data_IF_659015750803
#
_entry.id   IF_659015750803
#
_cell.length_a   1.000
_cell.length_b   1.000
_cell.length_c   1.000
_cell.angle_alpha   90.00
_cell.angle_beta   90.00
_cell.angle_gamma   90.00
#
_symmetry.space_group_name_H-M   'P 1'
#
loop_
_entity.id
_entity.type
_entity.pdbx_description
1 polymer ?
#
# COMPACT_ATOMS: atom_id res chain seq x y z
N UNK A 1 -19.64 -15.44 -3.79
CA UNK A 1 -19.16 -15.78 -2.60
C UNK A 1 -17.67 -15.43 -1.84
N UNK A 2 -16.77 -16.31 -2.36
CA UNK A 2 -15.39 -16.28 -2.54
C UNK A 2 -15.24 -14.73 -2.62
N UNK A 3 -15.18 -13.97 -3.65
CA UNK A 3 -14.85 -12.61 -3.88
C UNK A 3 -15.86 -11.48 -2.64
N UNK A 4 -16.91 -12.01 -2.37
CA UNK A 4 -17.89 -11.13 -1.53
C UNK A 4 -17.38 -11.25 -0.12
N UNK A 5 -16.51 -12.26 0.46
CA UNK A 5 -15.67 -12.83 1.47
C UNK A 5 -14.30 -11.59 1.47
N UNK A 6 -13.97 -11.83 0.62
CA UNK A 6 -12.64 -10.56 0.19
C UNK A 6 -12.66 -9.01 0.62
N UNK A 7 -13.90 -8.89 -0.20
CA UNK A 7 -14.16 -7.32 -0.48
C UNK A 7 -14.63 -7.06 1.07
N UNK A 8 -15.13 -7.77 2.15
CA UNK A 8 -15.98 -7.42 3.11
C UNK A 8 -15.17 -7.66 4.64
N UNK A 9 -13.31 -8.11 3.98
CA UNK A 9 -12.15 -8.14 4.68
C UNK A 9 -12.41 -9.42 5.87
N UNK A 10 -12.93 -10.64 5.10
CA UNK A 10 -12.63 -11.87 6.09
C UNK A 10 -12.09 -12.37 4.64
N UNK A 11 -10.92 -12.52 4.58
CA UNK A 11 -10.27 -13.38 3.54
C UNK A 11 -9.90 -15.34 4.28
N UNK A 12 -9.61 -15.04 5.54
CA UNK A 12 -9.97 -16.77 5.83
C UNK A 12 -11.18 -17.38 5.24
N UNK A 13 -11.79 -17.29 5.38
CA UNK A 13 -13.54 -17.32 4.94
C UNK A 13 -13.30 -17.45 3.59
N UNK A 14 -12.63 -16.63 2.26
CA UNK A 14 -12.82 -17.09 1.36
C UNK A 14 -11.56 -17.78 0.87
N UNK A 15 -10.79 -18.00 1.23
CA UNK A 15 -10.25 -19.35 1.52
C UNK A 15 -10.61 -20.87 2.22
N UNK A 16 -11.68 -20.91 3.38
CA UNK A 16 -12.29 -21.79 3.55
C UNK A 16 -13.06 -22.16 2.55
N UNK A 17 -13.77 -21.44 2.32
CA UNK A 17 -15.01 -21.44 1.08
C UNK A 17 -14.13 -22.30 -0.29
N UNK A 18 -13.35 -22.25 -1.01
CA UNK A 18 -12.40 -22.58 -1.90
C UNK A 18 -11.97 -23.81 -1.07
N UNK A 19 -12.04 -24.29 -0.51
CA UNK A 19 -11.63 -25.62 0.10
C UNK A 19 -12.81 -26.56 0.47
N UNK A 20 -14.01 -26.32 0.61
CA UNK A 20 -15.53 -26.54 0.77
C UNK A 20 -15.85 -27.15 -0.66
N UNK A 21 -15.76 -26.12 -1.57
CA UNK A 21 -15.91 -25.82 -3.04
C UNK A 21 -15.44 -27.06 -3.28
N UNK A 22 -14.47 -27.98 -2.95
CA UNK A 22 -13.59 -28.86 -3.63
C UNK A 22 -14.01 -30.35 -2.78
N UNK A 23 -13.85 -30.23 -1.16
CA UNK A 23 -14.11 -31.12 -0.56
C UNK A 23 -15.45 -31.69 -0.20
N UNK A 24 -16.49 -30.83 0.02
CA UNK A 24 -17.77 -31.06 0.60
C UNK A 24 -18.91 -30.92 -0.90
N UNK A 25 -18.42 -30.15 -1.68
CA UNK A 25 -19.30 -29.89 -2.67
C UNK A 25 -19.25 -30.88 -4.05
N UNK A 26 -18.03 -31.24 -3.96
CA UNK A 26 -17.07 -31.62 -5.11
C UNK A 26 -17.22 -30.90 -6.52
N UNK A 27 -17.32 -29.79 -6.25
CA UNK A 27 -17.70 -28.23 -7.40
C UNK A 27 -15.77 -28.34 -7.84
N UNK A 28 -15.71 -28.13 -9.10
CA UNK A 28 -14.59 -27.86 -9.73
C UNK A 28 -14.28 -26.56 -9.49
N UNK A 29 -12.82 -26.23 -9.24
CA UNK A 29 -13.00 -24.38 -9.48
C UNK A 29 -12.52 -24.39 -10.44
N UNK A 30 -13.34 -22.66 -10.94
CA UNK A 30 -13.07 -22.43 -12.22
C UNK A 30 -11.86 -21.30 -12.29
N UNK A 31 -11.61 -20.82 -13.38
CA UNK A 31 -10.64 -19.73 -13.47
C UNK A 31 -11.33 -18.13 -12.47
N UNK A 32 -12.58 -18.00 -12.78
CA UNK A 32 -13.02 -16.76 -11.66
C UNK A 32 -13.17 -17.28 -10.25
N UNK A 33 -13.19 -18.63 -9.54
CA UNK A 33 -12.89 -19.07 -8.18
C UNK A 33 -11.49 -19.22 -8.03
N UNK A 34 -10.46 -19.01 -9.07
CA UNK A 34 -8.94 -18.82 -8.58
C UNK A 34 -9.02 -17.02 -8.28
N UNK A 35 -9.08 -16.46 -9.29
CA UNK A 35 -8.77 -15.25 -9.36
C UNK A 35 -9.27 -14.35 -8.24
N UNK A 36 -10.92 -15.12 -7.91
CA UNK A 36 -11.40 -14.97 -6.79
C UNK A 36 -10.58 -14.89 -5.52
N UNK A 37 -9.78 -16.10 -5.20
CA UNK A 37 -9.46 -16.08 -3.67
C UNK A 37 -8.13 -15.66 -3.83
N UNK A 38 -7.12 -15.35 -5.25
CA UNK A 38 -5.81 -14.91 -4.92
C UNK A 38 -5.73 -13.99 -3.79
N UNK A 39 -6.69 -12.29 -4.07
CA UNK A 39 -6.44 -11.54 -3.39
C UNK A 39 -5.99 -11.79 -1.79
N UNK A 40 -6.81 -12.86 -1.35
CA UNK A 40 -7.22 -13.30 0.13
C UNK A 40 -6.04 -13.70 0.35
N UNK A 41 -4.85 -14.63 -0.52
CA UNK A 41 -3.51 -14.71 0.02
C UNK A 41 -2.85 -13.73 -0.19
N UNK A 42 -2.88 -12.96 -0.87
CA UNK A 42 -2.18 -11.38 -0.71
C UNK A 42 -2.65 -10.52 0.67
N UNK A 43 -3.87 -10.46 1.17
CA UNK A 43 -4.16 -9.86 2.13
C UNK A 43 -3.60 -10.56 3.34
N UNK A 44 -3.77 -12.18 3.51
CA UNK A 44 -2.73 -12.65 4.55
C UNK A 44 -1.37 -12.54 4.40
N UNK A 45 -0.57 -12.55 3.29
CA UNK A 45 0.66 -12.84 2.77
C UNK A 45 1.34 -14.05 3.13
N UNK A 46 0.19 -15.22 2.38
CA UNK A 46 -0.10 -16.23 2.77
C UNK A 46 1.00 -17.33 1.55
N UNK A 47 1.68 -16.89 1.03
CA UNK A 47 2.82 -17.67 -0.01
C UNK A 47 2.55 -18.76 -0.21
N UNK A 48 2.66 -20.04 0.76
CA UNK A 48 2.24 -21.07 0.46
C UNK A 48 0.43 -21.66 -0.10
N UNK A 49 -0.21 -20.62 0.39
CA UNK A 49 -1.59 -21.29 -0.63
C UNK A 49 -1.34 -20.15 -1.70
N UNK A 50 -0.71 -19.18 -2.12
CA UNK A 50 -1.07 -18.24 -3.49
C UNK A 50 -0.31 -19.96 -4.41
N UNK A 51 0.89 -20.37 -3.65
CA UNK A 51 1.85 -21.02 -4.34
C UNK A 51 0.48 -21.99 -5.11
N UNK A 52 0.09 -23.29 -3.62
CA UNK A 52 -1.08 -24.01 -4.07
C UNK A 52 -2.21 -23.61 -4.95
N UNK A 53 -2.77 -22.63 -5.42
CA UNK A 53 -3.66 -22.14 -6.03
C UNK A 53 -2.93 -22.19 -7.14
N UNK A 54 -1.65 -21.26 -7.50
CA UNK A 54 -1.46 -21.55 -8.89
C UNK A 54 -0.49 -23.01 -9.24
N UNK A 55 -0.02 -23.37 -8.10
CA UNK A 55 -0.12 -24.97 -9.00
C UNK A 55 -1.46 -25.47 -9.54
N UNK A 56 -2.61 -25.36 -8.45
CA UNK A 56 -3.46 -25.75 -9.39
C UNK A 56 -4.06 -25.68 -10.28
N UNK A 57 -3.64 -24.03 -10.87
CA UNK A 57 -4.50 -23.62 -11.85
C UNK A 57 -3.41 -24.43 -13.24
N UNK A 58 -1.75 -24.44 -12.94
CA UNK A 58 -1.12 -25.16 -13.51
C UNK A 58 -1.60 -26.50 -14.09
N UNK A 59 -2.10 -27.28 -13.02
CA UNK A 59 -2.69 -28.95 -13.29
C UNK A 59 -3.74 -28.56 -14.00
N UNK A 60 -4.94 -27.40 -13.68
CA UNK A 60 -6.08 -27.81 -14.52
C UNK A 60 -5.82 -26.78 -15.90
N UNK A 61 -4.98 -26.65 -16.61
CA UNK A 61 -4.88 -25.85 -17.50
C UNK A 61 -5.04 -24.85 -17.72
N UNK A 62 -5.23 -23.92 -16.36
CA UNK A 62 -5.92 -22.55 -16.57
C UNK A 62 -4.69 -21.04 -16.33
N UNK A 63 -3.53 -21.81 -16.74
CA UNK A 63 -2.01 -20.88 -16.32
C UNK A 63 -2.45 -19.48 -17.76
N UNK A 64 -3.26 -20.04 -18.79
CA UNK A 64 -3.08 -19.48 -20.12
C UNK A 64 -4.37 -18.00 -20.22
N UNK A 65 -4.93 -17.93 -19.07
CA UNK A 65 -5.93 -16.92 -19.07
C UNK A 65 -5.26 -15.27 -18.41
N UNK A 66 -5.16 -14.54 -18.93
CA UNK A 66 -4.86 -12.98 -18.50
C UNK A 66 -5.38 -12.95 -17.25
N UNK A 67 -6.63 -12.79 -16.83
CA UNK A 67 -7.43 -12.36 -15.58
C UNK A 67 -6.49 -13.14 -14.05
N UNK A 68 -5.88 -14.30 -14.55
CA UNK A 68 -5.55 -15.39 -13.79
C UNK A 68 -3.85 -15.14 -13.55
N UNK A 69 -3.22 -15.05 -14.67
CA UNK A 69 -1.94 -14.22 -14.59
C UNK A 69 -1.54 -13.18 -14.06
N UNK A 70 -2.61 -12.43 -14.13
CA UNK A 70 -2.77 -10.33 -13.51
C UNK A 70 -2.79 -10.84 -12.05
N UNK A 71 -3.96 -11.48 -11.31
CA UNK A 71 -4.05 -11.71 -10.00
C UNK A 71 -3.15 -12.79 -9.18
N UNK A 72 -2.11 -13.59 -10.04
CA UNK A 72 -1.10 -14.00 -9.39
C UNK A 72 0.08 -13.46 -9.36
N UNK A 73 0.47 -12.76 -10.18
CA UNK A 73 1.47 -11.66 -10.49
C UNK A 73 1.44 -10.53 -9.09
N UNK A 74 0.09 -10.22 -9.12
CA UNK A 74 -0.33 -9.12 -7.64
C UNK A 74 -0.01 -10.03 -6.45
N UNK A 75 -0.42 -11.40 -5.97
CA UNK A 75 -0.90 -12.01 -4.80
C UNK A 75 0.59 -12.33 -4.61
N UNK A 76 1.56 -12.73 -6.00
CA UNK A 76 2.86 -12.97 -5.51
C UNK A 76 3.97 -11.59 -4.91
N UNK A 77 3.48 -10.45 -5.98
CA UNK A 77 4.10 -9.18 -4.84
C UNK A 77 3.25 -8.83 -3.67
N UNK A 78 2.31 -8.85 -3.13
CA UNK A 78 1.73 -8.86 -1.89
C UNK A 78 2.68 -10.19 -1.23
N UNK A 79 2.84 -11.14 -1.49
CA UNK A 79 3.33 -12.20 -0.74
C UNK A 79 4.88 -11.81 -0.46
N UNK A 80 5.59 -11.20 -0.83
CA UNK A 80 6.98 -10.70 -0.71
C UNK A 80 7.79 -11.19 -1.82
N UNK A 81 7.38 -11.77 -3.16
CA UNK A 81 7.99 -13.00 -3.56
C UNK A 81 7.70 -11.96 -5.19
N UNK A 82 8.73 -11.07 -5.40
CA UNK A 82 8.67 -10.36 -7.17
C UNK A 82 9.29 -11.13 -7.71
N UNK A 83 10.15 -12.09 -7.45
CA UNK A 83 10.78 -13.55 -9.01
C UNK A 83 9.52 -14.04 -8.89
N UNK A 84 8.79 -14.85 -8.20
CA UNK A 84 7.69 -15.18 -9.33
C UNK A 84 6.77 -14.30 -9.38
N UNK A 85 6.42 -12.80 -9.31
CA UNK A 85 5.68 -12.14 -9.92
C UNK A 85 5.96 -11.76 -11.11
N UNK A 86 7.35 -11.75 -11.66
CA UNK A 86 8.05 -11.30 -12.85
C UNK A 86 7.88 -12.66 -13.88
N UNK A 87 7.90 -13.76 -13.13
CA UNK A 87 8.74 -15.28 -13.79
C UNK A 87 6.49 -15.04 -14.68
N UNK A 88 5.87 -15.27 -13.33
CA UNK A 88 4.10 -15.04 -14.05
C UNK A 88 4.17 -14.44 -15.46
N UNK A 89 4.29 -12.65 -14.89
CA UNK A 89 4.35 -12.15 -16.00
C UNK A 89 5.13 -12.29 -17.60
N UNK A 90 6.69 -12.92 -17.57
CA UNK A 90 7.12 -13.55 -18.55
C UNK A 90 6.28 -14.40 -19.16
N UNK A 91 6.29 -15.65 -18.36
CA UNK A 91 5.96 -16.84 -18.41
C UNK A 91 4.41 -17.42 -19.20
N UNK A 92 3.60 -16.24 -19.08
CA UNK A 92 1.95 -16.44 -18.81
C UNK A 92 1.26 -15.92 -19.94
N UNK A 93 0.36 -15.20 -20.41
CA UNK A 93 -0.43 -15.18 -21.81
C UNK A 93 0.68 -14.15 -22.39
N UNK A 94 0.64 -14.53 -23.69
CA UNK A 94 1.44 -14.09 -25.09
C UNK A 94 0.64 -12.65 -25.05
N UNK A 95 -0.30 -12.57 -24.99
CA UNK A 95 -0.89 -10.83 -25.14
C UNK A 95 -0.97 -10.35 -23.35
N UNK A 96 -0.59 -9.45 -23.23
CA UNK A 96 -0.43 -8.39 -22.62
C UNK A 96 -1.20 -6.92 -22.78
N UNK A 97 -2.23 -6.67 -21.57
CA UNK A 97 -2.88 -5.56 -21.94
C UNK A 97 -2.57 -4.71 -20.68
N UNK A 98 -3.15 -3.90 -20.55
CA UNK A 98 -2.89 -2.66 -20.11
C UNK A 98 -2.75 -2.66 -18.09
N UNK A 99 -3.56 -3.74 -18.34
CA UNK A 99 -4.03 -4.68 -16.12
C UNK A 99 -2.82 -5.55 -16.34
N UNK A 100 -2.45 -6.05 -17.28
CA UNK A 100 -1.08 -7.28 -17.52
C UNK A 100 0.33 -5.92 -16.77
N UNK A 101 0.41 -5.41 -17.90
CA UNK A 101 1.23 -3.82 -17.22
C UNK A 101 1.70 -3.47 -16.02
N UNK A 102 0.37 -3.25 -15.29
CA UNK A 102 0.05 -2.34 -14.66
C UNK A 102 0.50 -3.31 -13.17
N UNK A 103 0.18 -4.49 -13.81
CA UNK A 103 0.14 -5.41 -12.81
C UNK A 103 1.65 -5.49 -11.47
N UNK A 104 2.77 -5.74 -12.55
CA UNK A 104 3.82 -6.36 -12.77
C UNK A 104 4.81 -4.62 -12.60
N UNK A 105 4.63 -3.39 -13.00
CA UNK A 105 4.86 -1.82 -12.57
C UNK A 105 4.56 -1.33 -10.76
N UNK A 106 3.13 -2.24 -10.35
CA UNK A 106 2.81 -1.96 -9.26
C UNK A 106 3.35 -2.72 -8.21
N UNK A 107 3.91 -4.34 -8.70
CA UNK A 107 4.88 -5.04 -8.04
C UNK A 107 5.70 -4.73 -8.08
N UNK A 108 6.56 -4.07 -9.13
CA UNK A 108 7.97 -3.07 -8.60
C UNK A 108 8.17 -1.80 -7.57
N UNK A 109 6.83 -1.12 -7.76
CA UNK A 109 6.54 0.24 -6.75
C UNK A 109 6.68 -1.06 -5.60
N UNK A 110 5.39 -1.66 -5.34
CA UNK A 110 5.92 -2.61 -3.86
C UNK A 110 7.21 -2.81 -3.82
N UNK A 111 8.32 -3.27 -4.02
CA UNK A 111 9.58 -3.59 -3.57
C UNK A 111 10.67 -2.62 -3.71
N UNK A 112 9.95 -1.54 -4.08
CA UNK A 112 10.88 -0.41 -4.07
C UNK A 112 12.06 -0.37 -5.53
N UNK A 113 11.81 -0.93 -6.18
CA UNK A 113 12.06 -1.13 -7.75
C UNK A 113 11.80 -0.22 -8.51
N UNK A 114 11.82 1.09 -8.29
CA UNK A 114 11.51 2.44 -9.07
C UNK A 114 11.66 2.46 -10.10
N UNK A 115 13.35 2.39 -10.79
CA UNK A 115 13.81 2.04 -11.60
C UNK A 115 13.12 1.42 -13.21
N UNK A 116 13.03 -0.08 -12.33
CA UNK A 116 12.83 -1.04 -12.79
C UNK A 116 11.16 -1.08 -13.80
N UNK A 117 10.75 -0.07 -12.53
CA UNK A 117 8.87 -0.15 -12.70
C UNK A 117 8.75 1.36 -13.59
N UNK A 118 9.69 2.32 -14.15
CA UNK A 118 9.83 3.13 -15.07
C UNK A 118 10.57 2.67 -16.34
N UNK A 119 11.34 1.98 -15.88
CA UNK A 119 11.81 1.30 -17.32
C UNK A 119 10.31 0.78 -18.33
N UNK A 120 10.13 -0.42 -17.35
CA UNK A 120 8.59 -1.64 -17.69
C UNK A 120 7.85 -0.46 -18.02
N UNK A 121 7.37 0.53 -17.21
CA UNK A 121 6.18 1.16 -18.55
C UNK A 121 6.37 2.24 -19.48
N UNK A 122 7.70 2.30 -19.73
CA UNK A 122 8.18 2.69 -21.21
C UNK A 122 8.29 1.76 -22.18
N UNK A 123 9.04 0.41 -21.47
CA UNK A 123 8.33 -1.25 -22.67
C UNK A 123 6.84 -0.94 -22.71
N UNK A 124 6.18 -0.84 -22.13
CA UNK A 124 4.67 -0.94 -22.06
C UNK A 124 4.20 0.36 -22.95
N UNK A 125 4.83 1.17 -23.32
CA UNK A 125 4.37 2.07 -24.12
C UNK A 125 4.62 1.45 -25.84
N UNK A 126 6.24 1.70 -25.61
CA UNK A 126 6.69 0.88 -27.15
C UNK A 126 5.98 0.12 -27.59
N UNK A 127 5.65 -0.90 -26.78
CA UNK A 127 4.61 -2.12 -27.37
C UNK A 127 2.92 -1.36 -28.08
N UNK A 128 2.91 0.05 -28.24
CA UNK A 128 1.58 0.48 -28.22
C UNK A 128 0.45 0.48 -27.32
N UNK A 129 0.91 0.14 -25.80
CA UNK A 129 -0.11 -0.37 -25.29
C UNK A 129 -0.44 1.17 -24.07
N UNK A 130 -1.80 2.15 -24.30
CA UNK A 130 -1.97 3.02 -23.71
C UNK A 130 -1.57 2.96 -22.22
N UNK A 131 -0.75 3.95 -21.43
CA UNK A 131 -1.41 3.89 -19.65
C UNK A 131 -3.10 3.74 -19.49
N UNK A 132 -3.41 2.89 -18.51
CA UNK A 132 -4.66 3.16 -17.66
C UNK A 132 -4.11 4.10 -16.64
N UNK A 133 -5.33 4.58 -15.83
CA UNK A 133 -5.10 5.38 -14.48
C UNK A 133 -4.51 4.97 -13.23
N UNK A 134 -4.53 3.21 -13.33
CA UNK A 134 -4.30 2.56 -12.41
C UNK A 134 -2.52 2.09 -12.46
N UNK A 135 -2.29 2.03 -13.68
CA UNK A 135 -0.79 1.93 -14.62
C UNK A 135 0.11 3.15 -14.34
N UNK A 136 -0.96 4.58 -14.26
CA UNK A 136 -0.09 5.94 -13.81
C UNK A 136 0.08 5.71 -12.84
N UNK A 137 -0.84 5.99 -11.14
CA UNK A 137 -0.68 5.59 -10.10
C UNK A 137 0.19 5.07 -9.87
N UNK A 138 0.60 3.33 -10.19
CA UNK A 138 1.64 2.30 -9.76
C UNK A 138 3.12 2.96 -10.28
N UNK A 139 3.16 3.47 -11.58
CA UNK A 139 4.13 3.97 -11.37
C UNK A 139 4.67 5.19 -11.19
N UNK A 140 4.12 6.12 -10.57
CA UNK A 140 4.27 7.58 -9.92
C UNK A 140 4.16 6.91 -8.56
N UNK A 141 4.23 6.20 -7.86
CA UNK A 141 3.64 5.25 -6.68
C UNK A 141 5.44 5.21 -6.23
N UNK A 142 6.14 4.30 -7.16
CA UNK A 142 7.32 3.72 -7.98
C UNK A 142 8.57 4.47 -7.73
N UNK A 143 7.61 5.91 -8.25
CA UNK A 143 9.09 7.35 -8.18
C UNK A 143 8.98 7.92 -7.14
N UNK A 144 7.81 8.24 -6.09
CA UNK A 144 7.57 8.60 -5.03
C UNK A 144 8.87 7.79 -3.77
N UNK A 145 8.39 6.49 -4.33
CA UNK A 145 9.09 5.63 -3.05
C UNK A 145 11.03 5.71 -3.31
N UNK A 146 11.11 5.75 -4.71
CA UNK A 146 12.57 5.88 -5.14
C UNK A 146 13.39 7.39 -5.54
N UNK A 147 12.33 8.08 -4.80
CA UNK A 147 12.65 9.29 -5.14
C UNK A 147 13.26 10.10 -6.52
N UNK A 148 12.59 9.49 -7.68
CA UNK A 148 12.61 9.68 -9.30
C UNK A 148 11.66 11.00 -9.45
N UNK A 149 12.06 11.86 -9.33
CA UNK A 149 11.54 13.38 -9.33
C UNK A 149 11.01 13.64 -10.39
N UNK A 150 12.45 13.84 -11.06
CA UNK A 150 12.16 14.31 -12.98
C UNK A 150 10.90 13.15 -13.70
N UNK A 151 11.55 11.76 -13.63
CA UNK A 151 10.73 10.65 -14.08
C UNK A 151 9.32 10.99 -13.97
N UNK A 152 9.28 11.00 -12.50
CA UNK A 152 7.47 11.33 -11.88
C UNK A 152 7.12 12.49 -12.66
N UNK A 153 7.60 13.47 -12.66
CA UNK A 153 6.66 15.01 -13.47
C UNK A 153 6.73 14.87 -14.82
N UNK A 154 7.70 13.96 -15.42
CA UNK A 154 7.71 13.83 -17.01
C UNK A 154 6.54 12.48 -17.35
N UNK A 155 6.27 11.72 -16.85
CA UNK A 155 4.89 10.82 -16.80
C UNK A 155 3.30 11.73 -16.67
N UNK A 156 3.50 12.35 -15.62
CA UNK A 156 2.56 13.62 -15.56
C UNK A 156 2.09 14.22 -16.25
N UNK A 157 3.20 15.02 -17.06
CA UNK A 157 3.08 15.96 -17.93
C UNK A 157 2.67 15.34 -19.18
N UNK A 158 3.21 13.89 -19.50
CA UNK A 158 2.67 13.21 -20.47
C UNK A 158 1.21 12.74 -20.59
N UNK A 159 0.77 12.30 -19.47
CA UNK A 159 -0.51 12.58 -19.26
C UNK A 159 -1.52 13.29 -20.33
N UNK A 160 -1.24 14.82 -19.61
CA UNK A 160 -2.40 15.65 -19.60
C UNK A 160 -1.80 16.24 -21.46
N UNK A 161 -0.35 16.03 -21.85
CA UNK A 161 -0.33 16.79 -23.54
C UNK A 161 0.13 15.50 -24.42
N UNK A 162 -0.35 14.34 -23.64
CA UNK A 162 0.15 13.45 -24.82
C UNK A 162 -1.17 12.34 -24.82
N UNK A 163 -1.83 12.28 -23.99
CA UNK A 163 -2.65 10.75 -23.84
C UNK A 163 -3.90 12.13 -23.34
N UNK A 164 -4.11 13.37 -23.06
CA UNK A 164 -5.25 14.04 -23.14
C UNK A 164 -5.95 13.67 -21.80
N UNK A 165 -5.57 12.65 -20.70
CA UNK A 165 -5.92 11.94 -19.76
C UNK A 165 -6.14 13.20 -18.69
N UNK A 166 -7.18 13.07 -18.27
CA UNK A 166 -7.76 13.96 -16.72
C UNK A 166 -7.35 13.59 -15.56
N UNK A 167 -6.27 13.53 -15.36
CA UNK A 167 -5.87 13.41 -13.76
C UNK A 167 -6.99 13.08 -12.71
N UNK A 168 -6.52 11.71 -11.88
CA UNK A 168 -7.43 11.92 -10.86
C UNK A 168 -6.89 12.55 -9.87
N UNK A 169 -7.69 12.40 -9.04
CA UNK A 169 -6.93 12.39 -7.08
C UNK A 169 -6.41 11.95 -6.63
N UNK A 170 -6.16 11.06 -7.23
CA UNK A 170 -4.78 9.45 -6.58
C UNK A 170 -3.53 10.13 -7.31
N UNK A 171 -3.67 10.48 -8.77
CA UNK A 171 -2.36 10.99 -9.39
C UNK A 171 -1.76 12.24 -8.92
N UNK A 172 -2.48 13.13 -8.94
CA UNK A 172 -2.05 14.33 -8.22
C UNK A 172 -1.98 14.05 -7.07
N UNK A 173 -2.28 13.30 -5.96
CA UNK A 173 -1.89 13.17 -4.36
C UNK A 173 -0.22 12.08 -4.63
N UNK A 174 0.22 11.53 -5.89
CA UNK A 174 1.16 10.94 -5.76
C UNK A 174 1.96 12.10 -6.52
N UNK A 175 1.68 13.18 -7.40
CA UNK A 175 2.53 14.30 -7.80
C UNK A 175 3.06 15.31 -6.16
N UNK A 176 2.18 15.43 -5.26
CA UNK A 176 2.43 16.26 -3.83
C UNK A 176 3.29 15.48 -3.14
N UNK A 177 3.41 13.83 -3.04
CA UNK A 177 4.05 13.37 -2.72
C UNK A 177 5.04 12.96 -2.87
N UNK A 178 5.60 13.17 -4.15
CA UNK A 178 6.75 13.09 -5.14
C UNK A 178 7.61 14.42 -4.50
N UNK A 179 6.96 15.22 -5.15
CA UNK A 179 7.51 17.01 -4.41
C UNK A 179 8.04 17.36 -3.14
N UNK A 180 7.30 16.50 -2.69
CA UNK A 180 6.67 16.69 -0.90
C UNK A 180 7.99 15.88 -0.37
N UNK A 181 8.40 14.74 -0.26
CA UNK A 181 9.49 13.77 -0.33
C UNK A 181 10.64 14.26 -0.45
N UNK A 182 10.90 14.89 -1.90
CA UNK A 182 12.29 15.71 -2.03
C UNK A 182 12.11 17.41 -1.63
N UNK A 183 11.14 17.43 -0.68
CA UNK A 183 11.44 18.88 0.10
C UNK A 183 10.94 20.09 -0.83
N UNK A 184 10.59 19.48 -1.76
CA UNK A 184 9.94 20.50 -2.86
C UNK A 184 8.61 20.99 -2.41
N UNK A 185 8.40 21.99 -1.36
CA UNK A 185 6.82 22.02 -0.84
C UNK A 185 6.03 22.98 -0.87
N UNK A 186 7.28 24.34 -1.17
CA UNK A 186 6.50 25.37 -2.52
C UNK A 186 5.96 24.69 -3.32
N UNK A 187 6.69 23.79 -4.19
CA UNK A 187 6.06 23.86 -5.76
C UNK A 187 5.08 22.68 -5.38
N UNK A 188 5.13 22.05 -4.31
CA UNK A 188 3.92 21.45 -4.35
C UNK A 188 2.33 21.88 -4.00
N UNK A 189 2.96 22.82 -3.30
CA UNK A 189 1.28 24.13 -2.80
C UNK A 189 1.58 24.76 -4.06
N UNK A 190 2.05 24.83 -4.72
CA UNK A 190 1.55 25.39 -6.28
C UNK A 190 0.89 24.58 -7.14
N UNK A 191 1.01 23.43 -7.08
CA UNK A 191 0.76 22.30 -8.02
C UNK A 191 -0.76 22.07 -7.64
N UNK A 192 -1.06 21.95 -6.19
CA UNK A 192 -2.17 22.04 -5.17
C UNK A 192 -2.79 22.81 -6.02
N UNK A 193 -2.55 24.29 -5.79
CA UNK A 193 -3.28 25.48 -5.97
C UNK A 193 -3.32 25.40 -7.78
N UNK A 194 -3.25 24.87 -8.60
CA UNK A 194 -3.16 24.45 -9.57
C UNK A 194 -4.01 23.20 -10.16
N UNK A 195 -4.63 22.57 -9.68
CA UNK A 195 -5.14 20.78 -9.83
C UNK A 195 -6.25 21.38 -10.29
N UNK A 196 -7.06 20.89 -11.40
CA UNK A 196 -8.04 20.75 -12.07
C UNK A 196 -9.17 20.35 -11.46
N UNK A 197 -9.12 19.48 -10.24
CA UNK A 197 -10.03 19.34 -9.36
C UNK A 197 -9.69 19.49 -7.58
N UNK A 198 -10.82 19.18 -7.55
CA UNK A 198 -10.31 19.78 -6.03
C UNK A 198 -9.89 18.93 -5.13
N UNK A 199 -8.70 19.43 -4.08
CA UNK A 199 -7.76 18.57 -3.84
C UNK A 199 -8.39 18.15 -2.63
N UNK A 200 -8.58 16.31 -2.21
CA UNK A 200 -9.08 15.42 -1.80
C UNK A 200 -8.16 15.12 -0.04
N UNK A 201 -8.27 14.51 0.39
CA UNK A 201 -7.63 13.59 1.80
C UNK A 201 -6.09 13.43 1.40
N UNK A 202 -6.02 12.59 0.35
CA UNK A 202 -4.90 11.59 -0.13
C UNK A 202 -4.22 13.50 -0.31
N UNK A 203 -4.13 14.15 -1.11
CA UNK A 203 -3.26 15.19 -1.47
C UNK A 203 -3.08 15.85 -0.55
N UNK A 204 -3.55 16.04 0.72
CA UNK A 204 -3.79 16.80 1.95
C UNK A 204 -2.96 15.92 2.97
N UNK A 205 -3.12 14.69 2.98
CA UNK A 205 -2.36 14.24 3.98
C UNK A 205 -0.87 13.96 2.58
N UNK A 206 -0.56 13.62 1.84
CA UNK A 206 0.54 13.88 1.16
C UNK A 206 1.67 14.96 1.50
N UNK A 207 0.59 15.98 1.30
CA UNK A 207 1.74 17.25 1.48
C UNK A 207 1.90 17.31 3.35
N UNK A 208 1.00 16.35 4.43
CA UNK A 208 1.44 16.92 5.94
C UNK A 208 1.88 15.96 5.66
N UNK A 209 2.12 14.69 5.12
CA UNK A 209 3.67 13.98 5.64
C UNK A 209 4.96 14.38 5.42
N UNK A 210 5.17 15.20 4.05
CA UNK A 210 6.51 15.75 3.53
C UNK A 210 6.61 17.04 4.41
N UNK A 211 5.60 17.66 5.13
CA UNK A 211 5.69 18.91 5.94
C UNK A 211 6.22 18.45 7.39
N UNK A 212 5.54 17.16 7.95
CA UNK A 212 6.29 16.52 8.67
C UNK A 212 7.64 16.07 8.83
N UNK A 213 8.03 15.27 7.82
CA UNK A 213 9.18 15.11 7.51
C UNK A 213 10.64 16.20 7.19
N UNK A 214 9.76 17.61 6.60
CA UNK A 214 10.91 18.20 6.66
C UNK A 214 10.77 19.75 7.62
N UNK A 215 9.93 19.25 8.35
CA UNK A 215 9.84 20.35 9.58
C UNK A 215 9.23 21.64 9.53
N UNK A 216 8.41 21.64 8.59
CA UNK A 216 7.79 22.71 7.86
C UNK A 216 6.26 23.04 8.22
N UNK A 217 6.07 24.20 9.63
CA UNK A 217 5.12 24.34 10.46
C UNK A 217 4.04 24.45 9.55
N UNK A 218 4.37 26.08 8.67
CA UNK A 218 3.23 26.36 7.43
C UNK A 218 2.69 25.47 7.07
N UNK A 219 3.01 25.14 6.41
CA UNK A 219 2.77 23.77 5.47
C UNK A 219 1.98 22.93 5.75
N UNK A 220 1.88 22.21 7.15
CA UNK A 220 1.72 21.16 8.04
C UNK A 220 0.62 22.04 8.70
N UNK A 221 0.57 22.98 9.09
CA UNK A 221 -0.54 23.35 10.04
C UNK A 221 -2.02 23.62 8.62
N UNK A 222 -1.55 24.24 7.21
CA UNK A 222 -2.50 24.60 6.86
C UNK A 222 -2.48 22.52 6.52
N UNK A 223 -2.01 22.13 5.67
CA UNK A 223 -2.89 20.49 5.71
C UNK A 223 -3.40 20.08 6.87
N UNK A 224 -3.59 20.28 7.34
CA UNK A 224 -4.04 19.54 9.15
C UNK A 224 -5.41 20.58 8.86
N UNK A 225 -5.86 21.23 9.34
CA UNK A 225 -6.89 22.71 8.78
C UNK A 225 -7.74 21.55 7.36
N UNK A 226 -7.07 21.13 6.55
CA UNK A 226 -7.79 21.25 5.12
C UNK A 226 -8.73 19.86 5.35
N UNK A 227 -7.63 18.62 6.16
CA UNK A 227 -8.08 17.49 6.57
C UNK A 227 -9.27 17.46 7.58
N UNK A 228 -9.03 18.26 8.36
CA UNK A 228 -10.28 18.01 9.68
C UNK A 228 -11.48 19.03 9.09
N UNK A 229 -11.50 19.72 8.12
CA UNK A 229 -12.51 20.50 7.02
C UNK A 229 -13.21 19.02 6.54
N UNK A 230 -12.41 18.32 5.78
CA UNK A 230 -12.95 17.55 4.82
C UNK A 230 -12.77 15.66 5.25
N UNK A 231 -12.67 15.45 6.36
CA UNK A 231 -12.60 14.32 7.27
C UNK A 231 -12.46 14.76 8.85
N UNK A 232 -14.24 15.44 9.08
CA UNK A 232 -14.32 15.56 10.62
C UNK A 232 -14.36 14.71 11.52
N UNK A 233 -14.51 13.17 10.84
CA UNK A 233 -15.13 12.10 12.12
C UNK A 233 -13.90 11.28 11.54
N UNK A 234 -13.04 11.75 10.94
CA UNK A 234 -11.51 10.49 11.50
C UNK A 234 -10.35 11.05 12.33
N UNK A 235 -10.76 10.06 13.15
CA UNK A 235 -10.01 9.74 14.50
C UNK A 235 -8.24 10.17 14.12
N UNK A 236 -7.79 9.63 12.84
CA UNK A 236 -6.20 9.79 13.04
C UNK A 236 -5.68 11.09 12.42
N UNK A 237 -6.70 11.90 12.31
CA UNK A 237 -6.46 13.41 11.59
C UNK A 237 -6.35 14.34 13.14
N UNK A 238 -6.92 14.09 13.91
CA UNK A 238 -7.03 14.77 15.58
C UNK A 238 -5.23 14.24 16.40
N UNK A 239 -5.54 12.51 16.08
CA UNK A 239 -4.40 11.94 16.87
C UNK A 239 -2.95 12.67 16.13
N UNK A 240 -2.87 12.78 15.13
CA UNK A 240 -1.84 12.91 14.59
C UNK A 240 -1.16 14.33 14.89
N UNK A 241 -2.34 15.20 14.61
CA UNK A 241 -2.35 16.77 15.28
C UNK A 241 -1.75 16.42 16.80
N UNK A 242 -2.31 16.04 17.32
CA UNK A 242 -1.90 16.04 19.04
C UNK A 242 -0.58 15.74 19.08
N UNK A 243 -0.50 14.47 18.72
CA UNK A 243 1.03 14.03 18.27
C UNK A 243 2.06 15.08 18.11
N UNK A 244 1.82 15.63 16.73
CA UNK A 244 2.69 16.81 16.33
C UNK A 244 2.97 18.05 17.56
N UNK A 245 1.43 18.51 17.84
CA UNK A 245 1.53 19.78 19.06
C UNK A 245 2.38 19.33 20.13
N UNK A 246 2.53 18.32 20.32
CA UNK A 246 3.11 17.77 21.57
C UNK A 246 4.58 17.38 21.90
N UNK A 247 5.40 17.26 20.30
CA UNK A 247 6.86 16.91 19.63
C UNK A 247 7.04 18.45 20.16
N UNK A 248 6.66 19.30 20.00
CA UNK A 248 7.11 20.48 19.60
C UNK A 248 6.62 20.99 21.42
N UNK A 249 6.03 20.33 22.03
CA UNK A 249 5.77 20.98 23.44
C UNK A 249 4.41 22.07 23.81
N UNK A 250 3.68 22.15 22.47
CA UNK A 250 2.58 23.17 22.83
C UNK A 250 1.02 22.23 22.75
N UNK A 251 1.18 22.21 24.41
CA UNK A 251 0.16 21.29 25.45
C UNK A 251 -1.02 22.19 25.23
N UNK A 252 -1.13 23.11 25.58
CA UNK A 252 -2.37 24.28 25.17
C UNK A 252 -3.23 23.25 24.05
N UNK A 253 -2.35 23.86 22.78
CA UNK A 253 -2.70 23.03 21.59
C UNK A 253 -2.92 21.50 21.61
N UNK A 254 -2.39 21.10 22.26
CA UNK A 254 -2.75 18.76 22.46
C UNK A 254 -4.29 19.14 22.94
N UNK A 255 -4.24 19.91 24.30
CA UNK A 255 -5.30 19.77 25.19
C UNK A 255 -7.14 19.53 24.32
N UNK A 256 -6.31 21.35 23.47
CA UNK A 256 -7.51 21.58 22.61
C UNK A 256 -7.93 20.52 21.44
N UNK A 257 -7.00 20.24 20.73
CA UNK A 257 -7.73 18.97 19.61
C UNK A 257 -7.80 18.13 20.62
N UNK A 258 -7.29 17.26 21.86
CA UNK A 258 -7.43 16.23 22.27
C UNK A 258 -9.74 16.55 22.56
N UNK A 259 -9.81 17.84 22.97
CA UNK A 259 -11.22 17.73 23.02
C UNK A 259 -11.57 17.93 22.26
N UNK A 260 -11.54 18.83 21.38
CA UNK A 260 -12.45 18.40 19.68
C UNK A 260 -12.90 17.02 19.88
N UNK A 261 -11.88 16.11 19.79
CA UNK A 261 -11.82 14.90 19.36
C UNK A 261 -12.64 13.83 20.22
N UNK A 262 -12.66 14.49 21.38
CA UNK A 262 -13.62 13.75 22.57
C UNK A 262 -15.12 14.37 22.59
N UNK A 263 -15.20 15.66 22.21
CA UNK A 263 -16.54 16.07 22.16
C UNK A 263 -17.04 15.85 20.69
N UNK A 264 -16.44 15.16 19.42
CA UNK A 264 -17.45 14.59 18.80
C UNK A 264 -17.74 12.84 18.59
N UNK A 265 -17.05 12.80 19.57
CA UNK A 265 -17.00 11.04 20.71
C UNK A 265 -16.18 10.24 19.77
N UNK A 266 -15.36 10.80 19.09
CA UNK A 266 -14.43 9.90 18.31
C UNK A 266 -13.23 9.37 19.18
N UNK A 267 -12.67 7.86 19.07
CA UNK A 267 -12.15 6.89 19.40
C UNK A 267 -11.09 6.32 18.25
N UNK A 268 -9.80 6.40 19.02
CA UNK A 268 -8.70 5.65 18.11
C UNK A 268 -8.80 4.43 18.08
N UNK A 269 -8.68 3.80 17.00
CA UNK A 269 -9.78 2.03 16.40
C UNK A 269 -7.61 1.92 16.85
N UNK A 270 -7.86 0.51 17.94
CA UNK A 270 -5.86 0.19 17.79
C UNK A 270 -5.49 -0.71 16.90
N UNK A 271 -4.01 -0.30 16.53
CA UNK A 271 -3.94 -0.91 15.17
C UNK A 271 -3.25 -2.48 16.07
N UNK A 272 -3.69 -3.21 15.15
CA UNK A 272 -3.75 -4.59 15.34
C UNK A 272 -2.34 -5.30 14.47
N UNK A 273 -1.61 -6.25 15.04
CA UNK A 273 -0.85 -7.46 14.71
C UNK A 273 -1.17 -9.11 14.44
N UNK A 274 -0.82 -9.76 13.26
CA UNK A 274 -0.97 -10.90 13.68
C UNK A 274 0.15 -12.19 13.17
N UNK A 275 -0.04 -13.41 13.48
CA UNK A 275 0.56 -14.27 13.16
C UNK A 275 -0.19 -15.78 12.99
N UNK A 276 0.23 -16.03 11.99
CA UNK A 276 -0.49 -17.50 12.09
C UNK A 276 0.52 -18.81 12.46
N UNK A 277 0.08 -19.48 13.34
CA UNK A 277 1.30 -20.82 13.39
C UNK A 277 0.25 -21.75 13.41
N UNK A 278 0.52 -23.13 13.27
CA UNK A 278 0.04 -24.54 12.72
C UNK A 278 -1.02 -23.77 12.48
N UNK A 279 -1.75 -23.10 11.56
CA UNK A 279 -3.26 -22.79 11.21
C UNK A 279 -3.70 -22.49 11.99
N UNK A 280 -3.33 -21.48 13.85
CA UNK A 280 -3.93 -20.75 14.21
C UNK A 280 -3.55 -19.03 14.39
N UNK A 281 -4.09 -18.52 14.18
CA UNK A 281 -3.78 -16.69 13.83
C UNK A 281 -4.27 -16.44 15.28
N UNK A 282 -3.06 -15.86 15.76
CA UNK A 282 -2.66 -14.98 17.40
C UNK A 282 -2.62 -13.42 16.96
N UNK A 283 -3.68 -12.71 17.34
CA UNK A 283 -3.69 -11.15 17.13
C UNK A 283 -3.27 -10.28 18.29
N UNK A 284 -2.58 -9.17 17.81
CA UNK A 284 -1.73 -8.34 19.33
C UNK A 284 -2.05 -7.10 18.93
N UNK A 285 -2.78 -6.52 20.17
CA UNK A 285 -2.21 -5.22 19.92
C UNK A 285 -1.52 -4.26 21.12
N UNK A 286 -1.11 -2.96 21.00
CA UNK A 286 0.37 -2.45 21.86
C UNK A 286 0.18 -2.90 23.12
N UNK A 287 0.61 -3.65 23.94
CA UNK A 287 1.10 -3.81 25.04
C UNK A 287 0.03 -4.39 25.80
N UNK A 288 -0.24 -5.74 24.69
CA UNK A 288 -1.46 -6.68 25.07
C UNK A 288 -0.48 -7.90 25.85
N UNK A 289 -1.31 -8.17 26.80
CA UNK A 289 -0.34 -9.10 27.97
C UNK A 289 -1.70 -10.39 27.90
N UNK A 290 -2.43 -10.44 26.91
CA UNK A 290 -3.91 -11.51 27.51
C UNK A 290 -3.36 -12.60 26.09
N UNK A 291 -2.21 -12.78 25.32
CA UNK A 291 -1.63 -14.07 24.84
C UNK A 291 -1.38 -15.16 26.19
N UNK A 292 -1.36 -16.42 26.26
CA UNK A 292 -0.57 -17.26 27.15
C UNK A 292 1.01 -17.19 27.38
N UNK A 293 1.76 -17.15 25.91
CA UNK A 293 3.23 -16.82 25.73
C UNK A 293 3.78 -15.11 26.18
N UNK A 294 2.72 -14.49 26.35
CA UNK A 294 3.45 -12.78 26.58
C UNK A 294 4.18 -12.56 26.90
N UNK A 295 4.55 -12.99 28.31
CA UNK A 295 5.75 -13.43 28.99
C UNK A 295 7.02 -13.56 28.09
N UNK A 296 7.04 -14.56 27.92
CA UNK A 296 8.04 -14.95 27.01
C UNK A 296 8.31 -14.20 25.54
N UNK A 297 7.42 -13.75 24.73
CA UNK A 297 7.11 -12.66 24.26
C UNK A 297 7.79 -11.61 24.32
N UNK A 298 7.66 -11.03 25.22
CA UNK A 298 8.48 -9.95 25.60
C UNK A 298 9.69 -9.68 25.81
N UNK A 299 9.81 -10.98 26.45
CA UNK A 299 11.25 -11.36 27.21
C UNK A 299 12.03 -10.92 25.97
N UNK A 300 11.67 -11.97 24.85
CA UNK A 300 12.38 -12.48 23.68
C UNK A 300 12.31 -10.18 22.73
N UNK A 301 11.48 -9.95 22.70
CA UNK A 301 11.66 -8.60 22.15
C UNK A 301 12.25 -7.97 23.04
N UNK A 302 12.70 -7.95 24.27
CA UNK A 302 13.50 -6.72 24.99
C UNK A 302 15.08 -7.55 24.62
N UNK A 303 15.29 -8.77 24.52
CA UNK A 303 16.76 -8.92 24.07
C UNK A 303 16.92 -8.73 22.91
N UNK A 304 15.96 -8.94 21.63
CA UNK A 304 16.14 -8.67 20.23
C UNK A 304 16.38 -6.56 20.38
N UNK A 305 15.93 -6.21 20.85
CA UNK A 305 15.88 -4.74 21.37
C UNK A 305 17.44 -4.46 21.53
N UNK A 306 17.91 -4.92 22.64
CA UNK A 306 19.13 -5.07 23.78
C UNK A 306 20.29 -5.22 22.59
N UNK A 307 19.74 -6.31 21.62
CA UNK A 307 21.64 -6.61 20.16
C UNK A 307 21.12 -5.57 19.25
N UNK A 308 19.66 -5.49 18.99
CA UNK A 308 19.80 -4.09 18.22
C UNK A 308 20.64 -2.84 18.45
N UNK A 309 20.35 -2.38 19.49
CA UNK A 309 21.29 -0.95 20.21
C UNK A 309 22.51 -1.18 20.38
N UNK A 310 22.87 -2.65 20.93
CA UNK A 310 24.59 -2.56 21.01
C UNK A 310 25.24 -2.80 19.54
N UNK A 311 24.27 -3.55 18.32
CA UNK A 311 24.59 -3.16 16.82
C UNK A 311 24.92 -2.22 16.65
N UNK A 312 23.93 -0.93 17.12
CA UNK A 312 23.93 -0.29 16.18
C UNK A 312 25.21 1.22 16.98
N UNK A 313 25.53 0.56 18.37
CA UNK A 313 26.97 1.80 18.33
C UNK A 313 28.22 0.80 18.02
N UNK A 314 28.28 0.41 17.35
CA UNK A 314 29.63 -0.78 16.63
C UNK A 314 29.88 0.14 15.12
N UNK A 315 29.14 0.13 14.69
CA UNK A 315 28.88 1.03 12.96
C UNK A 315 29.14 2.57 12.98
N UNK A 316 28.98 3.16 14.19
CA UNK A 316 29.38 4.75 14.34
C UNK A 316 30.43 4.95 14.43
N UNK A 317 31.80 3.63 14.70
CA UNK A 317 33.07 3.98 15.24
C UNK A 317 33.75 3.74 13.75
N UNK A 318 33.17 3.18 12.31
CA UNK A 318 34.06 2.92 11.34
C UNK A 318 33.78 4.18 10.46
N UNK A 319 33.04 5.10 10.23
CA UNK A 319 33.17 6.02 9.84
C UNK A 319 33.81 7.20 10.39
#
# INVERSE_FOLDING_TARGET
>A
MINGCVQNGAPEDALILLREMQSKDRIRPNEISLVSVLPACGLLAGLIGGKQVHAFSIKMELNGYISLCNALTDMYAKCGSLDYARRVFHNGSYFKDAITWGSIISAYGLHGKGEEAVTTYYEMLQQGIKPDMITVVGVLSACCKAGLVDEGLSIYNSLTTKYEMKPSVEICACVVDLLGRSGQLNQALEFIKGMPINPGPSVWGSLLTASVIHGNSMTRDLAYRCLLELEPENPSNYIXLSNTYASYRRWDEVTEVRTMMKQRGLKKVPGISWITISRKTHFFTVADKAHPSSRSIYEMIDDLVSVMTDGCTDIDILT
#
